data_IF_894244605739
#
_entry.id   IF_894244605739
#
_cell.length_a   1.000
_cell.length_b   1.000
_cell.length_c   1.000
_cell.angle_alpha   90.00
_cell.angle_beta   90.00
_cell.angle_gamma   90.00
#
_symmetry.space_group_name_H-M   'P 1'
#
loop_
_entity.id
_entity.type
_entity.pdbx_description
1 polymer ?
#
# COMPACT_ATOMS: atom_id res chain seq x y z
N UNK A 1 8.50 -5.84 9.47
CA UNK A 1 8.38 -4.56 9.72
C UNK A 1 6.93 -4.03 9.03
N UNK A 2 5.95 -4.11 9.34
CA UNK A 2 4.58 -4.06 8.57
C UNK A 2 4.30 -2.67 8.50
N UNK A 3 4.17 -2.02 7.01
CA UNK A 3 4.26 -0.69 6.61
C UNK A 3 3.59 0.01 7.83
N UNK A 4 1.45 -0.49 8.42
CA UNK A 4 0.97 0.00 9.20
C UNK A 4 1.46 0.43 10.71
N UNK A 5 3.02 -0.23 10.45
CA UNK A 5 3.90 0.38 11.82
C UNK A 5 4.30 1.56 11.76
N UNK A 6 4.61 2.15 10.37
CA UNK A 6 5.48 2.83 10.18
C UNK A 6 5.09 4.03 10.92
N UNK A 7 6.36 4.38 11.65
CA UNK A 7 5.83 6.13 12.23
C UNK A 7 5.50 6.68 11.58
N UNK A 8 5.65 6.98 10.59
CA UNK A 8 5.07 8.37 9.59
C UNK A 8 3.91 8.14 9.38
N UNK A 9 3.10 6.85 9.19
CA UNK A 9 1.52 6.31 9.09
C UNK A 9 0.95 6.40 10.81
N UNK A 10 1.37 6.41 11.77
CA UNK A 10 1.02 6.61 13.12
C UNK A 10 0.82 8.02 13.06
N UNK A 11 -0.74 7.63 13.01
CA UNK A 11 -1.70 9.42 13.12
C UNK A 11 -2.35 10.16 12.15
N UNK A 12 -1.87 9.25 10.54
CA UNK A 12 -2.40 9.60 9.34
C UNK A 12 -3.71 8.39 9.32
N UNK A 13 -3.24 7.15 9.53
CA UNK A 13 -4.60 6.34 9.55
C UNK A 13 -5.23 6.75 10.81
N UNK A 14 -6.41 6.02 10.92
CA UNK A 14 -7.60 5.97 11.71
C UNK A 14 -7.15 4.83 12.70
N UNK A 15 -7.62 4.44 14.25
CA UNK A 15 -7.75 3.34 14.47
C UNK A 15 -7.78 2.39 14.43
N UNK A 16 -9.56 2.41 13.44
CA UNK A 16 -10.27 1.66 13.33
C UNK A 16 -9.96 0.55 11.92
N UNK A 17 -9.46 1.92 11.05
CA UNK A 17 -8.91 1.46 9.80
C UNK A 17 -7.60 0.37 10.03
N UNK A 18 -6.69 1.04 11.09
CA UNK A 18 -5.50 0.03 11.42
C UNK A 18 -5.55 -1.04 12.24
N UNK A 19 -7.08 -1.68 13.00
CA UNK A 19 -7.31 -2.84 13.44
C UNK A 19 -7.61 -2.71 12.34
N UNK A 20 -8.95 -2.93 11.25
CA UNK A 20 -9.43 -3.68 10.48
C UNK A 20 -7.68 -4.80 9.26
N UNK A 21 -7.21 -3.81 9.32
CA UNK A 21 -6.07 -4.10 8.54
C UNK A 21 -4.80 -5.18 9.10
N UNK A 22 -4.64 -4.92 10.44
CA UNK A 22 -4.21 -6.17 11.42
C UNK A 22 -4.79 -7.46 11.73
N UNK A 23 -6.50 -6.91 11.96
CA UNK A 23 -7.31 -7.88 11.72
C UNK A 23 -6.94 -8.96 10.66
N UNK A 24 -7.21 -8.50 9.71
CA UNK A 24 -6.99 -9.20 8.05
C UNK A 24 -6.24 -9.70 7.94
N UNK A 25 -4.83 -8.94 8.13
CA UNK A 25 -3.67 -9.55 8.20
C UNK A 25 -3.24 -10.88 9.24
N UNK A 26 -3.86 -11.23 10.12
CA UNK A 26 -3.48 -12.04 11.19
C UNK A 26 -4.38 -13.11 10.12
N UNK A 27 -5.74 -12.59 10.19
CA UNK A 27 -6.32 -13.81 8.98
C UNK A 27 -5.82 -14.45 8.47
N UNK A 28 -5.30 -13.49 7.23
CA UNK A 28 -4.60 -14.46 6.29
C UNK A 28 -3.52 -14.78 6.56
N UNK A 29 -2.52 -14.80 7.66
CA UNK A 29 -2.01 -15.57 7.94
C UNK A 29 -1.99 -16.60 8.49
N UNK A 30 -3.04 -16.91 9.30
CA UNK A 30 -3.26 -18.19 9.87
C UNK A 30 -3.75 -18.87 8.66
N UNK A 31 -4.79 -18.30 7.69
CA UNK A 31 -4.96 -18.98 6.11
C UNK A 31 -3.79 -19.58 5.88
N UNK A 32 -2.62 -18.82 5.27
CA UNK A 32 -1.50 -19.11 4.67
C UNK A 32 -0.68 -20.21 5.43
N UNK A 33 -0.92 -20.35 6.89
CA UNK A 33 -0.29 -21.51 7.57
C UNK A 33 -1.43 -22.79 7.76
N UNK A 34 -2.35 -22.91 7.75
CA UNK A 34 -3.05 -24.00 7.71
C UNK A 34 -3.43 -24.41 6.01
N UNK A 35 -3.10 -23.55 5.00
CA UNK A 35 -3.18 -24.30 3.89
C UNK A 35 -2.04 -23.98 3.47
N UNK A 36 -0.73 -24.16 3.46
CA UNK A 36 0.40 -24.23 2.87
C UNK A 36 0.48 -25.21 1.71
N UNK A 37 -0.53 -26.05 1.53
CA UNK A 37 -0.77 -26.57 0.21
C UNK A 37 -1.67 -26.39 -0.82
N UNK A 38 -2.55 -25.20 -1.10
CA UNK A 38 -3.38 -24.24 -1.94
C UNK A 38 -2.47 -24.46 -2.34
N UNK A 39 -4.29 -24.46 -3.79
CA UNK A 39 -3.73 -24.23 -5.13
C UNK A 39 -2.90 -22.72 -5.50
N UNK A 40 -2.77 -22.44 -6.44
CA UNK A 40 -2.49 -21.11 -6.70
C UNK A 40 -3.59 -20.00 -6.90
N UNK A 41 -4.48 -20.34 -7.45
CA UNK A 41 -6.04 -19.58 -7.51
C UNK A 41 -6.37 -19.33 -6.01
N UNK A 42 -6.20 -20.34 -5.16
CA UNK A 42 -6.89 -19.62 -3.87
C UNK A 42 -5.90 -19.00 -3.04
N UNK A 43 -4.60 -19.22 -3.40
CA UNK A 43 -3.83 -17.96 -3.16
C UNK A 43 -3.89 -16.82 -3.34
N UNK A 44 -4.91 -16.47 -4.64
CA UNK A 44 -4.86 -15.09 -5.38
C UNK A 44 -6.00 -14.56 -4.98
N UNK A 45 -6.59 -15.54 -4.60
CA UNK A 45 -8.31 -15.31 -3.98
C UNK A 45 -7.88 -14.71 -2.89
N UNK A 46 -6.98 -15.02 -2.04
CA UNK A 46 -6.76 -14.55 -0.71
C UNK A 46 -5.97 -13.42 -0.71
N UNK A 47 -5.25 -13.21 -1.56
CA UNK A 47 -4.32 -12.16 -1.68
C UNK A 47 -5.47 -11.13 -2.40
N UNK A 48 -6.23 -11.18 -2.88
CA UNK A 48 -7.26 -10.41 -3.59
C UNK A 48 -8.44 -9.62 -2.49
N UNK A 49 -8.64 -10.48 -1.36
CA UNK A 49 -8.96 -10.15 0.01
C UNK A 49 -8.63 -9.54 0.48
N UNK A 50 -7.50 -9.01 0.76
CA UNK A 50 -6.18 -8.50 1.55
C UNK A 50 -6.11 -7.00 1.13
N UNK A 51 -5.85 -6.99 -0.45
CA UNK A 51 -6.02 -6.22 -1.56
C UNK A 51 -7.27 -5.28 -1.46
N UNK A 52 -8.20 -5.82 -1.31
CA UNK A 52 -9.58 -4.83 -1.08
C UNK A 52 -10.03 -4.27 0.25
N UNK A 53 -9.36 -4.77 1.01
CA UNK A 53 -9.20 -4.08 2.62
C UNK A 53 -7.87 -3.40 2.63
N UNK A 54 -6.50 -3.77 2.19
CA UNK A 54 -5.51 -2.62 2.17
C UNK A 54 -5.72 -1.27 1.36
N UNK A 55 -6.31 -1.27 0.59
CA UNK A 55 -5.78 -0.02 -0.91
C UNK A 55 -6.98 0.82 -0.48
N UNK A 56 -7.57 0.41 -0.15
CA UNK A 56 -8.76 2.16 0.02
C UNK A 56 -8.00 2.71 1.60
N UNK A 57 -7.42 1.85 2.10
CA UNK A 57 -6.59 2.82 3.62
C UNK A 57 -5.28 2.91 2.89
N UNK A 58 -4.60 2.63 2.16
CA UNK A 58 -3.54 2.89 1.54
C UNK A 58 -3.53 4.38 0.92
N UNK A 59 -4.61 4.27 -0.19
CA UNK A 59 -5.03 5.33 -1.01
C UNK A 59 -5.89 6.53 0.06
N UNK A 60 -6.40 6.58 1.05
CA UNK A 60 -6.75 7.40 1.69
C UNK A 60 -5.76 7.96 2.94
N UNK A 61 -4.42 7.49 2.85
CA UNK A 61 -3.48 7.30 3.54
C UNK A 61 -2.59 8.14 2.41
N UNK A 62 -2.35 7.94 1.80
CA UNK A 62 -1.25 9.02 0.87
C UNK A 62 -2.37 10.26 0.33
N UNK A 63 -3.44 10.28 -0.27
CA UNK A 63 -4.46 11.36 -0.20
C UNK A 63 -4.61 12.23 0.84
N UNK A 64 -4.44 12.10 2.33
CA UNK A 64 -4.17 12.30 3.61
C UNK A 64 -3.21 13.20 4.10
N UNK A 65 -1.91 12.59 3.40
CA UNK A 65 -0.64 13.11 3.19
C UNK A 65 -0.06 13.74 2.45
N UNK A 66 -0.88 13.93 1.07
CA UNK A 66 -1.13 15.20 0.20
C UNK A 66 -1.57 16.05 0.30
N UNK A 67 -1.12 17.44 0.24
CA UNK A 67 -1.50 18.70 0.33
C UNK A 67 -1.50 18.63 -1.34
N UNK A 68 -1.90 19.48 -1.60
CA UNK A 68 -1.49 19.76 -3.21
C UNK A 68 -0.47 19.54 -3.44
N UNK A 69 0.62 18.42 -4.02
CA UNK A 69 1.63 18.73 -4.57
C UNK A 69 2.64 17.56 -4.26
N UNK A 70 2.57 16.89 -3.44
CA UNK A 70 2.77 15.71 -3.38
C UNK A 70 3.59 14.54 -4.00
N UNK A 71 4.03 14.79 -5.06
CA UNK A 71 4.44 14.25 -5.87
C UNK A 71 5.60 13.03 -5.59
N UNK A 72 5.23 11.61 -5.21
CA UNK A 72 6.25 10.67 -4.53
C UNK A 72 6.02 9.87 -4.32
N UNK A 73 6.52 8.97 -5.36
CA UNK A 73 6.71 7.34 -5.54
C UNK A 73 5.72 6.53 -5.59
N UNK A 74 5.78 6.36 -7.32
CA UNK A 74 5.66 4.83 -7.85
C UNK A 74 3.88 5.25 -8.58
N UNK A 75 3.53 6.22 -10.32
CA UNK A 75 2.72 5.88 -10.81
C UNK A 75 3.34 6.18 -11.91
N UNK A 76 4.35 5.86 -12.78
CA UNK A 76 4.55 5.69 -14.37
C UNK A 76 3.39 5.48 -15.00
N UNK A 77 2.33 6.44 -15.58
CA UNK A 77 1.46 5.89 -16.14
C UNK A 77 1.89 7.05 -17.40
N UNK A 78 1.76 6.92 -19.01
CA UNK A 78 2.94 8.30 -19.61
C UNK A 78 1.57 9.02 -19.99
N UNK A 79 1.99 10.60 -19.44
CA UNK A 79 1.16 11.28 -19.82
C UNK A 79 1.88 12.54 -20.10
N UNK A 80 2.41 12.68 -21.28
CA UNK A 80 3.01 13.64 -22.02
C UNK A 80 2.90 15.06 -21.31
N UNK A 81 3.54 16.41 -21.83
CA UNK A 81 3.12 17.68 -21.99
C UNK A 81 3.93 18.60 -20.76
N UNK A 82 4.86 19.17 -20.63
CA UNK A 82 5.36 20.23 -20.06
C UNK A 82 5.44 20.58 -19.20
N UNK A 83 6.43 20.95 -18.64
CA UNK A 83 6.87 21.75 -17.59
C UNK A 83 8.43 21.21 -16.46
N UNK A 84 9.50 21.41 -16.90
CA UNK A 84 10.56 21.94 -16.34
C UNK A 84 10.79 21.47 -14.67
N UNK A 85 11.27 19.71 -14.92
CA UNK A 85 12.17 19.43 -13.65
C UNK A 85 13.68 19.28 -13.52
N UNK A 86 14.42 19.49 -12.76
CA UNK A 86 15.81 19.40 -12.45
C UNK A 86 16.88 18.29 -12.93
N UNK A 87 17.26 18.66 -13.46
CA UNK A 87 18.79 17.65 -14.65
C UNK A 87 19.15 17.14 -13.04
N UNK A 88 19.01 15.49 -13.66
CA UNK A 88 19.79 14.71 -12.84
C UNK A 88 21.14 14.82 -13.43
N UNK A 89 22.40 15.63 -13.15
CA UNK A 89 23.83 15.51 -13.92
C UNK A 89 24.22 14.25 -13.09
N UNK A 90 25.20 13.58 -14.21
CA UNK A 90 25.59 12.45 -14.44
C UNK A 90 26.75 12.29 -13.26
N UNK A 91 26.58 10.99 -12.97
CA UNK A 91 27.53 10.18 -11.98
C UNK A 91 27.88 8.76 -12.59
N UNK A 92 29.02 9.53 -13.34
CA UNK A 92 29.72 8.80 -13.92
C UNK A 92 29.56 6.85 -13.70
#
# INVERSE_FOLDING_TARGET
KSAVEDEGLKGKISEADKKKVLDKCQEVISWLDANTLAEKEEFEHKRKELEQVCNPIISRLYQGAGGPGAGGFGAQGPKGGSGSGPTIEEVD
#
